data_IF_784971977407
#
_entry.id   IF_784971977407
#
_cell.length_a   1.000
_cell.length_b   1.000
_cell.length_c   1.000
_cell.angle_alpha   90.00
_cell.angle_beta   90.00
_cell.angle_gamma   90.00
#
_symmetry.space_group_name_H-M   'P 1'
#
loop_
_entity.id
_entity.type
_entity.pdbx_description
1 polymer ?
#
# COMPACT_ATOMS: atom_id res chain seq x y z
N UNK A 1 -49.03 8.37 -25.24
CA UNK A 1 -48.87 9.61 -23.90
C UNK A 1 -47.75 10.06 -24.70
N UNK A 2 -47.28 11.51 -25.06
CA UNK A 2 -45.88 12.11 -24.65
C UNK A 2 -45.75 12.36 -23.43
N UNK A 3 -44.55 11.83 -22.87
CA UNK A 3 -44.43 12.60 -21.41
C UNK A 3 -43.30 13.94 -21.88
N UNK A 4 -43.92 14.94 -21.96
CA UNK A 4 -42.40 16.26 -21.79
C UNK A 4 -42.18 16.33 -20.55
N UNK A 5 -40.86 15.90 -20.51
CA UNK A 5 -40.53 16.33 -19.22
C UNK A 5 -39.98 17.49 -19.08
N UNK A 6 -40.16 18.07 -18.17
CA UNK A 6 -39.75 19.31 -18.29
C UNK A 6 -38.08 19.93 -17.97
N UNK A 7 -37.51 20.59 -18.70
CA UNK A 7 -35.99 20.84 -18.50
C UNK A 7 -35.39 20.85 -17.20
N UNK A 8 -36.20 21.39 -15.81
CA UNK A 8 -35.57 20.77 -14.38
C UNK A 8 -35.28 19.55 -14.48
N UNK A 9 -35.77 18.45 -14.55
CA UNK A 9 -35.77 17.42 -14.04
C UNK A 9 -34.38 16.68 -14.90
N UNK A 10 -34.20 16.80 -15.99
CA UNK A 10 -33.26 16.52 -17.29
C UNK A 10 -31.95 16.96 -16.37
N UNK A 11 -31.99 17.93 -15.50
CA UNK A 11 -30.76 18.44 -14.76
C UNK A 11 -30.56 18.02 -13.51
N UNK A 12 -31.59 17.38 -12.77
CA UNK A 12 -31.43 16.98 -11.54
C UNK A 12 -31.12 15.28 -11.78
N UNK A 13 -31.77 15.00 -12.57
CA UNK A 13 -31.33 13.52 -13.11
C UNK A 13 -29.70 13.51 -13.81
N UNK A 14 -29.09 14.49 -14.30
CA UNK A 14 -27.60 14.44 -14.68
C UNK A 14 -26.98 14.45 -13.67
N UNK A 15 -27.14 16.04 -12.22
CA UNK A 15 -26.34 15.95 -11.70
C UNK A 15 -26.53 14.38 -10.38
N UNK A 16 -27.66 14.00 -10.42
CA UNK A 16 -27.41 12.90 -9.57
C UNK A 16 -26.74 11.21 -10.43
N UNK A 17 -26.42 11.51 -11.47
CA UNK A 17 -25.86 10.38 -11.75
C UNK A 17 -24.58 10.86 -11.47
N UNK A 18 -23.89 12.43 -11.68
CA UNK A 18 -22.66 12.42 -11.48
C UNK A 18 -22.11 12.64 -10.04
N UNK A 19 -23.26 12.95 -9.29
CA UNK A 19 -22.97 12.67 -7.88
C UNK A 19 -22.74 10.82 -7.60
N UNK A 20 -23.29 9.61 -8.45
CA UNK A 20 -23.46 8.44 -8.13
C UNK A 20 -22.02 8.10 -8.64
N UNK A 21 -21.22 8.62 -9.42
CA UNK A 21 -19.57 8.05 -10.01
C UNK A 21 -18.63 8.52 -8.85
N UNK A 22 -19.08 9.17 -8.23
CA UNK A 22 -17.28 10.11 -7.24
C UNK A 22 -17.27 9.57 -5.93
N UNK A 23 -17.76 8.26 -5.69
CA UNK A 23 -17.76 7.84 -4.28
C UNK A 23 -17.55 6.37 -4.48
N UNK A 24 -16.58 5.65 -5.22
CA UNK A 24 -16.15 4.56 -5.22
C UNK A 24 -15.40 4.51 -4.18
N UNK A 25 -15.26 4.93 -2.77
CA UNK A 25 -13.80 4.25 -1.92
C UNK A 25 -13.94 3.38 -2.43
N UNK A 26 -11.88 3.01 -3.59
CA UNK A 26 -11.18 2.21 -3.23
C UNK A 26 -11.14 1.62 -2.17
N UNK A 27 -11.58 0.59 -1.25
CA UNK A 27 -11.66 -0.25 -0.49
C UNK A 27 -9.87 -0.80 -0.56
N UNK A 28 -9.12 0.16 -0.27
CA UNK A 28 -7.78 0.12 -0.12
C UNK A 28 -8.02 -1.03 1.12
N UNK A 29 -7.78 -2.65 0.70
CA UNK A 29 -7.88 -3.41 1.52
C UNK A 29 -6.23 -3.57 2.76
N UNK A 30 -6.44 -2.65 3.51
CA UNK A 30 -5.62 -2.50 4.66
C UNK A 30 -5.71 -3.60 5.47
N UNK A 31 -4.90 -4.48 5.30
CA UNK A 31 -4.24 -5.44 5.35
C UNK A 31 -4.39 -5.25 7.12
N UNK A 32 -5.03 -5.55 7.79
CA UNK A 32 -4.93 -5.72 9.58
C UNK A 32 -3.85 -5.90 9.79
N UNK A 33 -3.14 -6.70 9.36
CA UNK A 33 -0.84 -6.86 9.56
C UNK A 33 -0.11 -5.98 9.50
N UNK A 34 -1.39 -4.69 8.68
CA UNK A 34 -0.03 -3.51 8.87
C UNK A 34 0.02 -2.53 9.97
N UNK A 35 -0.70 -2.59 11.09
CA UNK A 35 -0.27 -1.88 12.15
C UNK A 35 0.59 -2.91 13.24
N UNK A 36 1.44 -3.21 12.81
CA UNK A 36 2.62 -4.34 13.27
C UNK A 36 4.02 -3.31 13.28
N UNK A 37 3.78 -3.06 15.02
CA UNK A 37 5.09 -2.40 15.16
C UNK A 37 6.14 -3.58 15.13
N UNK A 38 6.85 -3.07 13.65
CA UNK A 38 7.89 -3.54 13.06
C UNK A 38 9.13 -2.53 12.77
N UNK A 39 9.72 -2.56 13.74
CA UNK A 39 11.52 -1.68 13.57
C UNK A 39 11.92 -2.43 12.67
N UNK A 40 11.39 -2.19 11.13
CA UNK A 40 11.38 -2.05 9.70
C UNK A 40 12.75 -0.54 9.42
N UNK A 41 13.77 -0.95 8.59
CA UNK A 41 14.03 -0.15 7.90
C UNK A 41 13.49 0.73 7.03
N UNK A 42 13.51 2.13 7.21
CA UNK A 42 12.77 2.93 6.78
C UNK A 42 12.88 2.83 5.42
N UNK A 43 14.55 2.48 4.55
CA UNK A 43 14.85 1.94 3.21
C UNK A 43 13.55 1.18 2.78
N UNK A 44 13.11 0.13 3.79
CA UNK A 44 12.39 -1.18 2.66
C UNK A 44 10.55 -1.01 2.90
N UNK A 45 10.44 0.57 3.53
CA UNK A 45 9.09 1.29 3.74
C UNK A 45 8.31 0.84 2.24
N UNK A 46 8.87 1.44 1.31
CA UNK A 46 8.29 1.57 -0.64
C UNK A 46 8.02 0.68 -0.80
N UNK A 47 8.83 -1.37 -0.57
CA UNK A 47 7.81 -2.23 -0.71
C UNK A 47 6.67 -2.98 -0.11
N UNK A 48 6.22 -1.85 0.77
CA UNK A 48 4.43 -2.04 1.31
C UNK A 48 3.36 -1.47 0.23
N UNK A 49 4.04 -0.75 -0.55
CA UNK A 49 3.16 -0.48 -1.67
C UNK A 49 3.04 -1.54 -2.79
N UNK A 50 3.95 -2.20 -2.63
CA UNK A 50 3.36 -3.73 -3.40
C UNK A 50 1.76 -4.09 -2.87
N UNK A 51 1.37 -4.21 -2.16
CA UNK A 51 -0.18 -4.13 -2.21
C UNK A 51 -0.90 -4.01 -2.66
N UNK A 52 -0.43 -2.47 -3.75
CA UNK A 52 -1.36 -1.75 -4.32
C UNK A 52 -1.61 -2.72 -6.19
N UNK A 53 -0.57 -3.77 -5.76
CA UNK A 53 -0.57 -4.73 -7.07
C UNK A 53 -1.26 -5.69 -6.96
N UNK A 54 -1.44 -5.95 -5.82
CA UNK A 54 -2.08 -7.57 -5.60
C UNK A 54 -0.66 -8.90 -4.74
N UNK A 55 0.49 -7.73 -4.18
CA UNK A 55 1.79 -8.98 -3.25
C UNK A 55 1.41 -8.82 -1.70
N UNK A 56 1.67 -9.14 -1.45
CA UNK A 56 1.84 -8.97 0.16
C UNK A 56 2.78 -8.27 0.34
N UNK A 57 3.07 -6.83 0.40
CA UNK A 57 4.37 -5.45 0.43
C UNK A 57 4.33 -5.67 2.37
N UNK A 58 3.71 -6.53 3.22
CA UNK A 58 4.50 -6.35 4.24
C UNK A 58 4.92 -7.63 4.71
N UNK A 59 4.96 -8.68 3.88
CA UNK A 59 5.98 -10.20 4.13
C UNK A 59 7.07 -9.46 3.09
N UNK A 60 7.21 -8.73 1.91
CA UNK A 60 8.08 -8.97 1.29
C UNK A 60 9.21 -7.69 2.12
N UNK A 61 8.43 -6.96 2.73
CA UNK A 61 9.31 -5.84 3.46
C UNK A 61 9.88 -6.54 4.59
N UNK A 62 9.31 -7.47 5.46
CA UNK A 62 9.93 -8.44 5.95
C UNK A 62 11.11 -9.09 5.96
N UNK A 63 11.07 -9.51 4.52
CA UNK A 63 12.20 -10.46 3.90
C UNK A 63 13.14 -9.87 3.77
N UNK A 64 12.70 -8.48 3.34
CA UNK A 64 14.11 -7.97 2.95
C UNK A 64 14.66 -7.51 3.75
N UNK A 65 14.04 -6.64 4.90
CA UNK A 65 14.80 -6.37 6.20
C UNK A 65 15.28 -7.36 7.23
N UNK A 66 15.19 -9.13 7.27
CA UNK A 66 15.61 -9.92 7.71
C UNK A 66 17.18 -10.16 7.17
N UNK A 67 16.87 -10.00 5.50
CA UNK A 67 18.62 -10.61 4.57
C UNK A 67 19.02 -9.58 5.01
N UNK A 68 18.50 -8.00 5.11
CA UNK A 68 19.70 -6.67 5.14
C UNK A 68 20.14 -6.79 6.48
N UNK A 69 19.51 -7.63 7.85
CA UNK A 69 20.13 -7.86 8.90
C UNK A 69 21.31 -9.02 9.04
N UNK A 70 20.63 -10.03 8.32
CA UNK A 70 21.39 -10.88 8.37
C UNK A 70 22.92 -10.58 7.32
N UNK A 71 22.98 -10.09 6.50
CA UNK A 71 24.03 -9.63 5.81
C UNK A 71 24.71 -9.02 6.26
N UNK A 72 24.40 -7.99 7.55
CA UNK A 72 24.96 -6.99 8.33
C UNK A 72 25.94 -7.33 9.49
N UNK A 73 25.24 -8.54 9.95
CA UNK A 73 25.75 -9.80 10.97
C UNK A 73 26.91 -10.65 10.31
N UNK A 74 26.32 -10.69 9.10
CA UNK A 74 27.80 -11.54 8.78
C UNK A 74 29.28 -10.42 8.41
N UNK A 75 28.62 -9.43 7.36
CA UNK A 75 29.74 -8.52 7.63
C UNK A 75 30.42 -8.36 8.94
N UNK A 76 30.04 -7.79 10.10
CA UNK A 76 30.28 -7.79 11.44
C UNK A 76 31.05 -8.82 11.70
N UNK A 77 30.95 -10.00 11.10
CA UNK A 77 31.79 -11.05 11.55
C UNK A 77 32.85 -10.98 11.25
N UNK A 78 32.81 -10.35 9.78
CA UNK A 78 34.23 -10.62 8.95
C UNK A 78 35.43 -9.42 9.47
N UNK A 79 34.66 -7.84 9.60
CA UNK A 79 35.55 -7.22 10.02
C UNK A 79 35.95 -7.70 11.60
N UNK A 80 35.44 -8.17 12.27
CA UNK A 80 36.35 -8.71 13.77
C UNK A 80 36.82 -9.66 13.38
N UNK A 81 37.37 -10.69 12.22
CA UNK A 81 37.79 -11.72 12.17
C UNK A 81 39.11 -11.10 11.74
N UNK A 82 39.22 -9.55 10.34
CA UNK A 82 40.13 -9.05 10.14
C UNK A 82 40.73 -8.17 11.10
N UNK A 83 40.08 -7.68 12.05
CA UNK A 83 40.99 -6.79 12.63
C UNK A 83 41.36 -7.15 14.11
N UNK A 84 41.37 -8.57 13.97
CA UNK A 84 42.36 -9.73 14.86
C UNK A 84 43.67 -9.87 14.46
N UNK A 85 44.04 -9.77 13.04
CA UNK A 85 45.23 -9.82 12.31
C UNK A 85 46.07 -8.46 12.39
#
# INVERSE_FOLDING_TARGET
>A
MKVLLPLRCLVIISAAILVSSGCQKETVVTNPDSQGNNESSEKTKPLQAADLVGYDGTKLRKSVDKTIQDSNKHNKELENATEGQ
#
